data_IF_955599282592
#
_entry.id   IF_955599282592
#
_cell.length_a   1.000
_cell.length_b   1.000
_cell.length_c   1.000
_cell.angle_alpha   90.00
_cell.angle_beta   90.00
_cell.angle_gamma   90.00
#
_symmetry.space_group_name_H-M   'P 1'
#
loop_
_entity.id
_entity.type
_entity.pdbx_description
1 polymer ?
#
# COMPACT_ATOMS: atom_id res chain seq x y z
N UNK A 1 -38.59 -16.87 48.81
CA UNK A 1 -38.55 -15.28 48.68
C UNK A 1 -36.57 -14.88 47.84
N UNK A 2 -36.96 -15.53 46.54
CA UNK A 2 -35.57 -15.63 45.76
C UNK A 2 -34.83 -14.04 45.57
N UNK A 3 -33.74 -13.92 46.51
CA UNK A 3 -32.52 -12.48 46.43
C UNK A 3 -31.73 -13.70 44.98
N UNK A 4 -31.84 -12.92 43.58
CA UNK A 4 -31.69 -13.55 42.74
C UNK A 4 -30.40 -12.31 42.63
N UNK A 5 -29.07 -12.46 42.32
CA UNK A 5 -27.77 -11.91 42.19
C UNK A 5 -27.62 -10.26 41.42
N UNK A 6 -27.30 -9.35 41.88
CA UNK A 6 -27.19 -8.54 41.31
C UNK A 6 -25.67 -8.14 40.92
N UNK A 7 -25.31 -9.32 40.26
CA UNK A 7 -23.80 -9.20 40.13
C UNK A 7 -23.50 -9.61 39.01
N UNK A 8 -24.31 -9.94 38.43
CA UNK A 8 -23.69 -10.17 36.56
C UNK A 8 -23.23 -9.32 35.37
N UNK A 9 -24.04 -7.70 35.90
CA UNK A 9 -24.14 -6.84 34.96
C UNK A 9 -22.40 -6.01 34.76
N UNK A 10 -21.92 -5.84 36.44
CA UNK A 10 -21.02 -5.17 36.58
C UNK A 10 -19.92 -6.45 36.16
N UNK A 11 -19.81 -7.00 35.74
CA UNK A 11 -18.50 -7.94 35.33
C UNK A 11 -18.58 -7.79 34.52
N UNK A 12 -19.71 -7.76 33.12
CA UNK A 12 -20.19 -7.40 32.10
C UNK A 12 -19.18 -6.17 31.24
N UNK A 13 -19.80 -4.93 32.05
CA UNK A 13 -18.94 -3.83 31.54
C UNK A 13 -17.64 -3.77 31.82
N UNK A 14 -17.23 -4.26 33.00
CA UNK A 14 -15.58 -4.11 33.27
C UNK A 14 -15.01 -5.17 32.21
N UNK A 15 -15.33 -6.18 31.70
CA UNK A 15 -14.88 -7.21 30.87
C UNK A 15 -14.70 -6.21 29.35
N UNK A 16 -15.85 -5.70 28.78
CA UNK A 16 -16.17 -4.45 27.87
C UNK A 16 -15.34 -3.62 27.99
N UNK A 17 -15.29 -2.78 29.29
CA UNK A 17 -14.32 -1.95 29.55
C UNK A 17 -12.62 -2.18 28.94
N UNK A 18 -12.31 -3.55 29.16
CA UNK A 18 -10.77 -3.96 29.37
C UNK A 18 -10.25 -4.13 27.40
N UNK A 19 -11.05 -4.48 26.91
CA UNK A 19 -10.82 -4.33 25.70
C UNK A 19 -10.93 -2.97 24.72
N UNK A 20 -11.50 -1.93 25.38
CA UNK A 20 -11.57 -0.98 24.78
C UNK A 20 -10.21 0.31 24.86
N UNK A 21 -9.94 -0.02 26.31
CA UNK A 21 -8.83 1.28 26.44
C UNK A 21 -7.68 0.54 26.07
N UNK A 22 -7.43 -0.02 25.27
CA UNK A 22 -5.56 -0.81 24.96
C UNK A 22 -4.55 0.22 24.47
N UNK A 23 -3.82 0.79 24.71
CA UNK A 23 -3.21 1.96 24.33
C UNK A 23 -2.31 1.30 22.83
N UNK A 24 -2.22 1.89 21.58
CA UNK A 24 -1.96 1.80 20.71
C UNK A 24 -0.61 1.62 20.98
N UNK A 25 0.57 1.11 20.41
CA UNK A 25 2.08 0.81 20.39
C UNK A 25 2.88 0.91 18.89
N UNK A 26 3.37 2.45 19.14
CA UNK A 26 4.03 2.83 17.66
C UNK A 26 5.51 2.51 17.57
N UNK A 27 6.21 2.02 16.57
CA UNK A 27 7.49 1.79 16.74
C UNK A 27 8.24 2.82 16.17
N UNK A 28 7.66 3.77 15.38
CA UNK A 28 7.57 5.01 14.73
C UNK A 28 7.42 6.19 15.44
N UNK A 29 8.17 6.43 15.48
CA UNK A 29 7.87 8.06 16.63
C UNK A 29 7.24 9.40 16.04
N UNK A 30 7.68 9.01 14.74
CA UNK A 30 7.02 10.44 13.41
C UNK A 30 6.05 9.68 12.95
N UNK A 31 5.55 7.95 12.65
CA UNK A 31 4.35 7.92 12.58
C UNK A 31 3.27 7.93 13.74
N UNK A 32 3.63 7.65 14.99
CA UNK A 32 2.60 8.38 16.19
C UNK A 32 2.39 9.43 16.27
N UNK A 33 3.33 10.38 16.19
CA UNK A 33 2.90 11.91 16.13
C UNK A 33 2.33 12.30 14.90
N UNK A 34 1.87 11.92 13.66
CA UNK A 34 1.44 12.54 13.06
C UNK A 34 -0.08 12.15 12.79
N UNK A 35 -0.01 10.75 13.55
CA UNK A 35 -1.60 10.08 13.89
C UNK A 35 -2.27 10.69 15.03
N UNK A 36 -1.39 11.24 15.65
CA UNK A 36 -1.88 12.00 17.42
C UNK A 36 -2.29 13.67 16.37
N UNK A 37 -1.55 14.15 15.61
CA UNK A 37 -2.26 15.37 15.48
C UNK A 37 -3.38 15.03 14.16
N UNK A 38 -3.93 14.29 14.20
CA UNK A 38 -5.11 14.27 13.50
C UNK A 38 -6.03 13.37 13.59
N UNK A 39 -5.67 12.12 14.49
CA UNK A 39 -7.08 11.47 15.11
C UNK A 39 -7.19 10.83 16.37
N UNK A 40 -6.43 11.65 17.15
CA UNK A 40 -6.76 11.62 18.53
C UNK A 40 -7.67 12.65 18.96
N UNK A 41 -8.89 12.17 19.23
CA UNK A 41 -10.56 12.51 18.78
C UNK A 41 -10.51 13.35 20.60
N UNK A 42 -10.14 12.58 21.75
CA UNK A 42 -10.26 13.00 22.91
C UNK A 42 -9.05 13.72 23.45
N UNK A 43 -8.48 14.23 22.79
CA UNK A 43 -6.97 15.11 23.36
C UNK A 43 -6.14 14.49 24.59
N UNK A 44 -6.30 13.00 24.73
CA UNK A 44 -6.02 12.45 25.91
C UNK A 44 -4.32 11.96 25.44
N UNK A 45 -3.37 12.18 24.23
CA UNK A 45 -1.97 11.94 23.91
C UNK A 45 -2.06 10.91 23.21
N UNK A 46 -3.29 10.23 23.56
CA UNK A 46 -2.94 8.71 22.99
C UNK A 46 -3.69 8.53 21.89
N UNK A 47 -3.26 7.28 21.19
CA UNK A 47 -4.34 6.91 20.15
C UNK A 47 -4.46 6.01 20.65
N UNK A 48 -6.40 5.43 20.90
CA UNK A 48 -6.98 4.31 20.94
C UNK A 48 -7.56 3.19 20.02
N UNK A 49 -7.96 2.58 20.71
CA UNK A 49 -7.96 1.36 18.96
C UNK A 49 -9.44 1.84 18.93
N UNK A 50 -10.47 1.97 19.48
CA UNK A 50 -11.54 2.95 18.69
C UNK A 50 -11.38 4.16 17.29
N UNK A 51 -10.29 4.73 17.99
CA UNK A 51 -9.75 5.82 17.00
C UNK A 51 -9.34 5.73 15.77
N UNK A 52 -8.15 4.68 16.04
CA UNK A 52 -7.61 3.76 14.96
C UNK A 52 -8.85 2.90 13.75
N UNK A 53 -9.29 2.35 14.70
CA UNK A 53 -10.88 1.51 13.80
C UNK A 53 -11.70 2.58 13.02
N UNK A 54 -11.63 3.67 13.45
CA UNK A 54 -12.41 4.85 13.06
C UNK A 54 -11.07 5.07 11.81
N UNK A 55 -10.54 5.14 11.35
CA UNK A 55 -9.32 5.79 10.28
C UNK A 55 -9.85 4.85 8.98
N UNK A 56 -9.84 5.44 8.12
CA UNK A 56 -10.35 4.79 6.58
C UNK A 56 -9.53 5.18 6.02
N UNK A 57 -8.79 6.42 5.51
CA UNK A 57 -7.44 7.41 5.06
C UNK A 57 -6.45 7.82 5.43
N UNK A 58 -5.22 7.02 5.73
CA UNK A 58 -3.67 7.74 6.22
C UNK A 58 -3.12 8.57 4.95
N UNK A 59 -2.97 9.68 5.66
CA UNK A 59 -2.09 10.72 4.71
C UNK A 59 -1.39 11.65 5.38
N UNK A 60 -0.20 10.85 5.51
CA UNK A 60 1.15 11.11 6.44
C UNK A 60 2.28 11.51 5.38
N UNK A 61 1.93 12.41 4.18
CA UNK A 61 3.25 13.15 3.44
C UNK A 61 4.61 13.90 4.16
N UNK A 62 5.58 13.78 4.04
CA UNK A 62 6.73 14.72 4.35
C UNK A 62 6.45 14.70 5.81
N UNK A 63 6.39 13.50 6.90
CA UNK A 63 6.30 13.69 8.31
C UNK A 63 7.43 12.85 8.87
N UNK A 64 8.48 12.44 8.09
CA UNK A 64 9.74 12.24 8.24
C UNK A 64 9.81 10.74 8.88
N UNK A 65 8.51 10.08 8.90
CA UNK A 65 8.18 8.63 8.81
C UNK A 65 9.33 8.00 8.28
N UNK A 66 10.00 6.54 9.27
CA UNK A 66 10.93 5.66 8.54
C UNK A 66 10.29 4.28 8.52
N UNK A 67 9.48 4.01 9.18
CA UNK A 67 8.81 2.79 8.66
C UNK A 67 7.17 2.61 8.44
N UNK A 68 6.59 1.96 7.56
CA UNK A 68 5.00 1.66 7.66
C UNK A 68 4.47 0.63 8.42
N UNK A 69 5.32 -0.05 8.88
CA UNK A 69 4.72 -1.35 10.15
C UNK A 69 3.49 -0.71 10.88
N UNK A 70 3.59 0.32 11.78
CA UNK A 70 2.53 1.04 12.24
C UNK A 70 1.09 1.35 11.56
N UNK A 71 1.11 1.33 10.17
CA UNK A 71 -0.02 1.37 9.28
C UNK A 71 -0.50 -0.35 9.64
N UNK A 72 -0.37 -1.13 10.12
CA UNK A 72 -1.02 -2.56 10.48
C UNK A 72 -1.76 -2.53 11.60
N UNK A 73 -1.91 -1.27 12.50
CA UNK A 73 -2.64 -0.50 13.43
C UNK A 73 -3.84 -0.15 13.13
N UNK A 74 -4.25 0.27 11.92
CA UNK A 74 -5.51 0.51 11.18
C UNK A 74 -6.15 -0.34 10.43
N UNK A 75 -6.87 -1.34 10.99
CA UNK A 75 -7.57 -2.12 10.24
C UNK A 75 -8.38 -2.04 9.15
N UNK A 76 -8.96 -0.48 9.26
CA UNK A 76 -10.26 -0.56 8.55
C UNK A 76 -9.65 0.53 7.37
N UNK A 77 -8.27 1.01 7.41
CA UNK A 77 -7.94 1.75 6.35
C UNK A 77 -7.85 1.20 4.75
N UNK A 78 -8.46 2.28 4.07
CA UNK A 78 -8.78 1.94 2.71
C UNK A 78 -7.55 2.79 1.78
N UNK A 79 -7.15 3.87 2.28
CA UNK A 79 -6.00 4.51 1.63
C UNK A 79 -5.05 4.89 2.82
N UNK A 80 -3.66 4.44 1.89
CA UNK A 80 -2.74 5.13 2.83
C UNK A 80 -1.55 5.82 1.66
N UNK A 81 -1.21 6.54 2.35
CA UNK A 81 -0.27 7.87 1.28
C UNK A 81 0.94 8.19 2.34
N UNK A 82 1.96 7.65 2.40
CA UNK A 82 3.63 7.80 2.85
C UNK A 82 4.36 9.03 2.11
N UNK A 83 4.06 9.33 1.16
CA UNK A 83 4.70 9.78 0.40
C UNK A 83 6.04 10.95 0.62
N UNK A 84 7.52 11.01 -0.14
CA UNK A 84 7.68 12.09 0.54
C UNK A 84 8.43 11.64 1.79
N UNK A 85 8.41 10.45 2.42
CA UNK A 85 8.81 10.37 3.74
C UNK A 85 10.05 9.14 3.19
N UNK A 86 11.59 8.45 4.56
CA UNK A 86 11.94 8.05 4.77
C UNK A 86 11.78 6.84 4.90
N UNK A 87 11.46 5.91 4.26
CA UNK A 87 10.99 4.59 4.71
C UNK A 87 12.02 3.41 3.94
N UNK A 88 12.89 2.80 3.84
CA UNK A 88 14.23 2.20 3.07
C UNK A 88 13.54 0.67 2.79
N UNK A 89 12.26 0.55 3.57
CA UNK A 89 11.55 -1.28 3.69
C UNK A 89 10.46 -0.67 3.90
N UNK A 90 9.30 -1.65 2.70
CA UNK A 90 7.84 -1.40 3.35
C UNK A 90 7.37 -2.82 3.42
N UNK A 91 7.09 -3.55 4.68
CA UNK A 91 6.44 -4.63 4.33
C UNK A 91 4.65 -4.26 5.05
N UNK A 92 4.18 -4.39 4.02
CA UNK A 92 2.61 -4.44 4.38
C UNK A 92 1.29 -5.82 4.18
N UNK A 93 1.03 -5.94 5.04
CA UNK A 93 0.64 -7.51 5.24
C UNK A 93 -1.11 -7.32 5.71
N UNK A 94 -1.97 -8.16 5.24
CA UNK A 94 -3.15 -8.55 5.72
C UNK A 94 -4.21 -7.39 6.14
N UNK A 95 -3.56 -6.18 5.56
CA UNK A 95 -4.48 -4.82 5.08
C UNK A 95 -5.80 -5.41 4.12
N UNK A 96 -7.22 -6.14 4.79
CA UNK A 96 -8.37 -6.88 4.04
C UNK A 96 -8.61 -5.37 3.14
N UNK A 97 -9.00 -4.01 3.72
CA UNK A 97 -9.96 -3.04 3.42
C UNK A 97 -8.78 -2.07 2.64
N UNK A 98 -7.62 -2.21 2.41
CA UNK A 98 -6.50 -1.37 1.93
C UNK A 98 -7.23 -1.33 0.05
N UNK A 99 -7.30 -0.23 -0.22
CA UNK A 99 -8.17 -0.22 -1.82
C UNK A 99 -6.51 0.79 -2.37
N UNK A 100 -5.91 1.73 -1.74
CA UNK A 100 -5.17 2.67 -2.51
C UNK A 100 -3.39 1.97 -1.23
N UNK A 101 -2.35 2.25 -1.84
CA UNK A 101 -1.36 2.78 -1.23
C UNK A 101 -0.03 3.37 -1.83
N UNK A 102 0.62 4.65 -1.42
CA UNK A 102 1.60 5.45 -2.42
C UNK A 102 2.88 5.59 -0.57
N UNK A 103 3.97 5.27 -1.69
CA UNK A 103 5.24 5.84 -0.89
C UNK A 103 6.12 6.50 -1.89
N UNK A 104 5.63 7.45 -2.88
CA UNK A 104 6.34 8.10 -3.97
C UNK A 104 7.55 8.87 -2.78
N UNK A 105 8.68 8.32 -3.91
CA UNK A 105 9.87 9.32 -3.11
C UNK A 105 10.53 9.07 -1.33
N UNK A 106 9.82 7.73 -1.00
CA UNK A 106 10.48 7.41 -0.03
C UNK A 106 11.95 6.56 0.14
N UNK A 107 12.42 6.77 -0.76
CA UNK A 107 13.96 6.05 -1.00
C UNK A 107 13.70 4.45 -0.33
N UNK A 108 12.75 3.86 -1.63
CA UNK A 108 12.66 2.13 -0.69
C UNK A 108 13.47 1.50 -1.87
N UNK A 109 13.80 0.50 -1.40
CA UNK A 109 14.64 -0.18 -2.42
C UNK A 109 13.89 -1.94 -2.25
N UNK A 110 13.51 -2.07 -1.44
CA UNK A 110 12.52 -3.28 -0.66
C UNK A 110 11.20 -3.32 -0.31
N UNK A 111 10.34 -3.69 -1.27
CA UNK A 111 8.60 -3.82 -0.81
C UNK A 111 8.27 -5.60 -0.55
N UNK A 112 7.55 -5.61 0.20
CA UNK A 112 7.20 -7.09 0.49
C UNK A 112 5.66 -6.47 0.55
N UNK A 113 4.75 -7.32 0.24
CA UNK A 113 3.30 -7.62 0.10
C UNK A 113 2.61 -8.70 0.20
N UNK A 114 1.55 -8.82 1.00
CA UNK A 114 1.39 -10.24 1.32
C UNK A 114 -0.50 -10.19 1.51
N UNK A 115 -1.82 -10.82 0.76
CA UNK A 115 -2.77 -10.53 1.26
C UNK A 115 -3.16 -9.03 1.73
N UNK A 116 -2.89 -8.69 0.01
CA UNK A 116 -3.56 -7.35 -0.44
C UNK A 116 -4.37 -7.49 -1.36
N UNK A 117 -5.74 -8.07 -1.09
CA UNK A 117 -6.74 -8.60 -1.86
C UNK A 117 -7.71 -7.92 -2.74
N UNK A 118 -7.64 -6.31 -1.70
CA UNK A 118 -8.29 -5.73 -2.59
C UNK A 118 -7.69 -4.40 -3.12
N UNK A 119 -6.40 -4.66 -3.02
CA UNK A 119 -5.35 -3.19 -3.28
C UNK A 119 -5.51 -3.39 -4.89
N UNK A 120 -6.12 -2.03 -5.32
CA UNK A 120 -6.49 -1.85 -6.48
C UNK A 120 -5.41 -0.77 -7.04
N UNK A 121 -5.02 0.16 -6.35
CA UNK A 121 -3.65 1.42 -6.72
C UNK A 121 -2.66 1.30 -5.78
N UNK A 122 -1.31 0.98 -6.46
CA UNK A 122 -0.31 0.75 -5.73
C UNK A 122 0.56 1.97 -6.52
N UNK A 123 1.27 3.35 -5.78
CA UNK A 123 2.30 3.95 -5.95
C UNK A 123 3.60 4.18 -5.92
N UNK A 124 4.87 3.70 -6.34
CA UNK A 124 5.94 3.66 -5.66
C UNK A 124 6.73 4.13 -6.55
N UNK A 125 6.38 5.40 -7.31
CA UNK A 125 7.49 6.08 -8.07
C UNK A 125 8.62 6.76 -7.72
N UNK A 126 9.67 7.36 -8.07
CA UNK A 126 10.74 7.95 -7.22
C UNK A 126 11.57 7.33 -6.55
N UNK A 127 11.47 5.41 -6.39
CA UNK A 127 12.43 4.88 -5.34
C UNK A 127 13.94 4.45 -5.74
N UNK A 128 14.09 3.47 -5.37
CA UNK A 128 15.54 2.79 -5.34
C UNK A 128 15.21 1.25 -5.97
N UNK A 129 13.96 0.96 -5.98
CA UNK A 129 13.36 -0.35 -6.45
C UNK A 129 14.80 -1.13 -7.49
N UNK A 130 14.78 -2.51 -7.52
CA UNK A 130 15.86 -2.58 -8.59
C UNK A 130 15.15 -3.84 -8.99
N UNK A 131 14.49 -4.41 -7.70
CA UNK A 131 12.96 -5.43 -7.85
C UNK A 131 12.02 -5.20 -7.42
N UNK A 132 10.59 -5.99 -7.38
CA UNK A 132 9.46 -6.21 -7.03
C UNK A 132 8.55 -7.29 -6.97
N UNK A 133 8.36 -7.56 -6.19
CA UNK A 133 7.47 -8.75 -5.64
C UNK A 133 5.87 -8.21 -5.93
N UNK A 134 5.20 -8.36 -7.07
CA UNK A 134 3.71 -8.39 -6.80
C UNK A 134 3.15 -9.71 -6.21
N UNK A 135 3.23 -10.42 -5.73
CA UNK A 135 2.49 -11.95 -5.31
C UNK A 135 1.17 -11.53 -4.14
N UNK A 136 0.08 -11.49 -4.26
CA UNK A 136 -0.64 -11.66 -3.15
C UNK A 136 -1.86 -10.16 -3.58
N UNK A 137 -0.97 -9.18 -4.59
CA UNK A 137 -1.86 -8.53 -5.22
C UNK A 137 -2.92 -8.22 -6.12
N UNK A 138 -3.86 -9.09 -6.22
CA UNK A 138 -4.37 -9.50 -7.74
C UNK A 138 -5.38 -8.48 -7.94
N UNK A 139 -5.83 -7.77 -7.29
CA UNK A 139 -6.60 -6.81 -6.95
C UNK A 139 -5.92 -5.96 -8.07
N UNK A 140 -4.82 -5.38 -7.95
CA UNK A 140 -4.15 -3.90 -8.78
C UNK A 140 -4.72 -3.82 -10.34
N UNK A 141 -5.21 -2.74 -10.30
CA UNK A 141 -6.06 -1.82 -11.71
C UNK A 141 -4.63 -0.90 -12.18
N UNK A 142 -4.12 -0.36 -11.15
CA UNK A 142 -3.37 0.92 -11.43
C UNK A 142 -1.97 0.55 -10.45
N UNK A 143 -0.93 0.46 -11.87
CA UNK A 143 0.56 0.21 -10.80
C UNK A 143 1.43 1.46 -11.42
N UNK A 144 2.38 1.59 -10.87
CA UNK A 144 3.36 3.14 -11.03
C UNK A 144 4.64 3.03 -9.97
N UNK A 145 5.48 2.82 -10.86
CA UNK A 145 7.10 2.36 -10.48
C UNK A 145 8.02 3.00 -11.37
N UNK A 146 7.60 4.34 -11.59
CA UNK A 146 8.24 5.39 -12.30
C UNK A 146 9.62 5.75 -11.24
N UNK A 147 10.87 6.29 -12.28
CA UNK A 147 11.72 6.21 -11.59
C UNK A 147 12.62 5.68 -10.57
N UNK A 148 12.71 4.39 -11.07
CA UNK A 148 13.45 3.30 -10.10
C UNK A 148 14.31 2.57 -11.05
N UNK A 149 14.83 1.18 -10.33
CA UNK A 149 16.09 0.71 -11.32
C UNK A 149 15.85 -0.53 -11.45
N UNK A 150 14.54 -1.26 -12.03
CA UNK A 150 14.31 -2.31 -12.04
C UNK A 150 14.42 -2.81 -13.75
N UNK A 151 14.73 -3.93 -13.71
CA UNK A 151 15.52 -4.59 -14.71
C UNK A 151 14.34 -5.74 -15.71
N UNK A 152 13.66 -6.08 -14.92
CA UNK A 152 12.48 -7.02 -15.00
C UNK A 152 11.23 -6.45 -13.85
N UNK A 153 10.39 -6.84 -14.19
CA UNK A 153 9.02 -6.81 -13.46
C UNK A 153 8.16 -8.48 -14.37
N UNK A 154 7.68 -8.75 -13.08
CA UNK A 154 6.40 -10.22 -13.28
C UNK A 154 5.02 -9.50 -13.30
N UNK A 155 3.87 -9.35 -14.40
CA UNK A 155 3.21 -8.92 -13.86
C UNK A 155 2.20 -9.79 -14.53
N UNK A 156 2.66 -11.19 -13.93
CA UNK A 156 1.67 -12.71 -14.74
C UNK A 156 0.57 -12.95 -14.18
N UNK A 157 0.18 -12.27 -12.45
CA UNK A 157 -0.78 -12.53 -11.49
C UNK A 157 -1.95 -11.47 -11.65
N UNK A 158 -1.17 -10.05 -12.26
CA UNK A 158 -2.34 -9.03 -12.30
C UNK A 158 -2.98 -8.83 -13.46
N UNK A 159 -4.11 -9.97 -13.42
CA UNK A 159 -5.52 -10.22 -14.11
C UNK A 159 -6.10 -8.74 -14.16
N UNK A 160 -6.03 -7.79 -13.65
CA UNK A 160 -6.97 -6.74 -13.62
C UNK A 160 -6.28 -5.22 -14.03
N UNK A 161 -4.74 -5.16 -14.14
CA UNK A 161 -4.20 -4.48 -14.89
C UNK A 161 -4.46 -3.92 -16.11
N UNK A 162 -5.17 -2.50 -15.58
CA UNK A 162 -5.38 -1.33 -17.15
C UNK A 162 -4.55 -0.61 -17.10
N UNK A 163 -3.74 0.11 -16.27
CA UNK A 163 -2.19 1.30 -16.42
C UNK A 163 -0.84 0.96 -15.63
N UNK A 164 -0.17 0.66 -16.48
CA UNK A 164 1.04 0.43 -16.34
C UNK A 164 1.93 1.65 -16.31
N UNK A 165 2.78 2.24 -15.56
CA UNK A 165 3.85 3.19 -16.24
C UNK A 165 5.67 3.11 -15.18
N UNK A 166 6.35 1.99 -16.11
CA UNK A 166 7.55 1.63 -15.50
C UNK A 166 8.37 2.90 -16.35
N UNK A 167 7.98 4.34 -16.54
CA UNK A 167 9.13 5.00 -17.43
C UNK A 167 10.27 5.16 -16.33
N UNK A 168 11.43 5.77 -16.94
CA UNK A 168 12.82 5.70 -16.35
C UNK A 168 13.40 4.57 -15.57
N UNK A 169 13.42 3.42 -15.76
CA UNK A 169 13.85 2.40 -15.03
C UNK A 169 15.09 1.67 -15.84
N UNK A 170 15.64 0.04 -16.07
CA UNK A 170 16.27 -0.39 -16.55
C UNK A 170 15.69 -1.56 -17.19
N UNK A 171 14.22 -1.97 -17.85
CA UNK A 171 13.81 -2.36 -18.28
C UNK A 171 14.31 -3.20 -19.99
N UNK A 172 14.23 -4.07 -20.14
CA UNK A 172 15.01 -4.41 -21.35
C UNK A 172 14.12 -4.80 -22.15
N UNK A 173 13.11 -5.33 -21.40
CA UNK A 173 11.97 -6.81 -21.93
C UNK A 173 11.05 -6.71 -21.27
N UNK A 174 9.47 -6.56 -21.77
CA UNK A 174 8.21 -6.31 -21.21
C UNK A 174 7.57 -7.42 -21.45
N UNK A 175 6.89 -8.58 -20.59
CA UNK A 175 5.61 -9.40 -21.15
C UNK A 175 4.25 -8.83 -20.30
N UNK A 176 3.25 -8.33 -21.77
CA UNK A 176 2.22 -7.99 -21.30
C UNK A 176 0.89 -9.20 -21.42
N UNK A 177 1.20 -10.24 -22.02
CA UNK A 177 0.88 -11.26 -22.60
C UNK A 177 -0.59 -11.57 -21.76
N UNK A 178 -0.14 -11.57 -20.26
CA UNK A 178 -1.16 -12.22 -19.20
C UNK A 178 -1.44 -11.45 -18.84
N UNK A 179 -2.04 -10.57 -19.61
CA UNK A 179 -2.62 -9.33 -18.66
C UNK A 179 -3.90 -8.21 -19.41
N UNK A 180 -5.16 -9.44 -19.46
CA UNK A 180 -6.00 -9.25 -20.90
C UNK A 180 -6.79 -7.83 -20.93
N UNK A 181 -7.06 -7.23 -20.10
CA UNK A 181 -7.55 -5.95 -19.81
C UNK A 181 -6.38 -4.82 -20.00
N UNK A 182 -5.33 -4.83 -19.78
CA UNK A 182 -4.78 -3.85 -19.78
C UNK A 182 -4.76 -2.80 -21.04
N UNK A 183 -4.56 -1.52 -20.82
CA UNK A 183 -5.33 -0.76 -21.70
C UNK A 183 -3.74 0.34 -21.88
N UNK A 184 -3.16 0.74 -21.25
CA UNK A 184 -2.00 1.74 -21.47
C UNK A 184 -0.78 1.26 -20.62
N UNK A 185 0.43 1.03 -21.52
CA UNK A 185 1.56 1.23 -20.60
C UNK A 185 2.32 2.49 -21.04
N UNK A 186 3.18 2.93 -19.95
CA UNK A 186 4.58 3.70 -20.42
C UNK A 186 5.66 3.44 -19.92
N UNK A 187 7.18 2.62 -20.78
CA UNK A 187 8.00 2.37 -21.29
C UNK A 187 8.55 3.84 -21.36
N UNK A 188 8.97 4.65 -21.04
CA UNK A 188 9.76 5.71 -21.50
C UNK A 188 10.99 5.78 -20.77
N UNK A 189 12.09 5.93 -21.49
CA UNK A 189 13.34 5.89 -20.74
C UNK A 189 13.90 4.95 -20.11
N UNK A 190 13.55 3.76 -20.70
CA UNK A 190 13.76 1.99 -20.84
C UNK A 190 14.77 1.54 -21.82
N UNK A 191 15.06 2.59 -22.70
CA UNK A 191 15.67 2.60 -24.03
C UNK A 191 15.03 1.29 -24.87
N UNK A 192 13.66 0.68 -24.95
CA UNK A 192 12.72 -0.28 -25.06
C UNK A 192 12.45 0.40 -26.41
N UNK A 193 12.05 -0.84 -27.84
CA UNK A 193 11.93 -0.60 -29.24
C UNK A 193 10.19 -1.64 -28.29
N UNK A 194 9.68 -1.53 -29.59
CA UNK A 194 8.18 -1.64 -29.65
C UNK A 194 8.39 -3.46 -29.90
N UNK A 195 9.35 -4.01 -29.94
CA UNK A 195 9.64 -5.63 -30.66
C UNK A 195 10.09 -6.30 -28.98
N UNK A 196 10.32 -5.50 -28.24
CA UNK A 196 10.75 -6.18 -27.14
C UNK A 196 9.95 -6.13 -25.67
N UNK A 197 8.66 -5.53 -26.68
CA UNK A 197 7.59 -6.06 -25.88
C UNK A 197 6.80 -7.18 -25.91
N UNK A 198 6.50 -8.44 -25.46
CA UNK A 198 5.08 -9.26 -25.93
C UNK A 198 3.83 -9.02 -25.65
N UNK A 199 3.49 -8.46 -26.38
CA UNK A 199 1.55 -8.09 -26.19
C UNK A 199 1.12 -9.97 -26.29
N UNK A 200 1.56 -10.46 -26.32
CA UNK A 200 0.60 -11.42 -27.12
C UNK A 200 -0.28 -11.47 -28.38
N UNK A 201 -1.70 -12.07 -28.00
CA UNK A 201 -2.21 -11.78 -29.23
C UNK A 201 -3.41 -10.35 -29.34
N UNK A 202 -2.75 -9.06 -27.94
CA UNK A 202 -3.52 -7.86 -28.13
C UNK A 202 -2.95 -7.29 -29.36
N UNK A 203 -4.14 -6.18 -29.45
CA UNK A 203 -3.87 -5.27 -30.82
C UNK A 203 -3.99 -4.00 -30.09
N UNK A 204 -4.70 -3.70 -29.04
CA UNK A 204 -5.13 -1.93 -28.91
C UNK A 204 -5.09 -1.86 -27.71
N UNK A 205 -3.71 -2.46 -27.27
CA UNK A 205 -2.58 -1.56 -25.98
C UNK A 205 -2.08 -0.37 -26.53
N UNK A 206 -2.54 0.80 -25.69
CA UNK A 206 -1.58 2.36 -26.31
C UNK A 206 -0.31 1.79 -25.13
N UNK A 207 0.71 2.23 -26.06
CA UNK A 207 2.31 2.32 -25.69
C UNK A 207 2.49 3.59 -26.15
N UNK A 208 3.35 3.99 -24.71
CA UNK A 208 3.96 5.51 -25.08
C UNK A 208 5.72 4.95 -24.62
N UNK A 209 6.65 5.46 -25.52
CA UNK A 209 7.77 6.09 -24.84
C UNK A 209 8.87 4.83 -25.36
N UNK A 210 8.30 3.93 -26.67
CA UNK A 210 8.95 3.20 -27.16
C UNK A 210 10.20 4.11 -28.15
N UNK A 211 11.73 3.38 -28.37
CA UNK A 211 12.33 3.69 -29.37
C UNK A 211 12.14 3.67 -30.65
N UNK A 212 12.28 4.34 -31.46
CA UNK A 212 12.38 3.90 -32.90
C UNK A 212 12.87 2.45 -33.75
#
# INVERSE_FOLDING_TARGET
>A
MMKIKLFATLYLITVISFFYGQKLEFKDKNFEKAVLENFDLNKDGMLEQQEAEAVTNLFLTQKGITSADDSGLFRNVKMIVLDDNAIPSITINNLEKLELFSCTGCKTSSVKTENLKNLASLYLDNNLLETISLKGTPGIDQLTLSLNQLKIIDLTQLKKLRRLNVEHNKIQKLDISRNPVLQTVNVAGNNMKESDINKGIKTDVTIFGTEE
#
